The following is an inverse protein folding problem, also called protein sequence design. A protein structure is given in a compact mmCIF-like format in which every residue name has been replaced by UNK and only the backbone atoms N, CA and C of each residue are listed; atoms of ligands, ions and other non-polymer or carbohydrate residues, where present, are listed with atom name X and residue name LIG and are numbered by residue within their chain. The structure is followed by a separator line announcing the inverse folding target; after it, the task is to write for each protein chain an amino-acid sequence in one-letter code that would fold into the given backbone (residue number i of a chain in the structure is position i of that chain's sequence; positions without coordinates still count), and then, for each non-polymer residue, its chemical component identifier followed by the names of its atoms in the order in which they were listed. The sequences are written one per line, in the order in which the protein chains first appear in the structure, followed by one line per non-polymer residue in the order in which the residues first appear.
data_IF_294242513319
#
_entry.id   IF_294242513319
#
_cell.length_a   1.000
_cell.length_b   1.000
_cell.length_c   1.000
_cell.angle_alpha   90.00
_cell.angle_beta   90.00
_cell.angle_gamma   90.00
#
_symmetry.space_group_name_H-M   'P 1'
#
loop_
_entity.id
_entity.type
_entity.pdbx_description
1 polymer ?
#
# COMPACT_ATOMS: atom_id res chain seq x y z
N UNK A 1 1.01 30.30 -6.66
CA UNK A 1 0.01 31.01 -7.09
C UNK A 1 -1.15 29.80 -8.07
N UNK A 2 -1.54 29.66 -8.57
CA UNK A 2 -2.53 28.85 -9.36
C UNK A 2 -2.74 26.97 -8.71
N UNK A 3 -1.86 26.55 -8.84
CA UNK A 3 -1.53 24.94 -8.38
C UNK A 3 -0.74 25.14 -6.79
N UNK A 4 -0.58 26.40 -6.29
CA UNK A 4 -0.16 26.20 -4.75
C UNK A 4 -1.81 26.37 -4.39
N UNK A 5 -2.69 27.53 -4.48
CA UNK A 5 -3.91 27.89 -4.35
C UNK A 5 -4.96 26.38 -3.80
N UNK A 6 -4.51 25.50 -5.21
CA UNK A 6 -5.51 24.29 -5.73
C UNK A 6 -4.73 23.36 -4.31
N UNK A 7 -3.52 23.70 -4.24
CA UNK A 7 -3.03 22.53 -2.93
C UNK A 7 -3.34 22.84 -1.72
N UNK A 8 -3.80 24.36 -1.57
CA UNK A 8 -3.59 24.63 0.17
C UNK A 8 -5.50 24.44 0.03
N UNK A 9 -5.91 24.46 -1.12
CA UNK A 9 -7.89 24.06 -0.87
C UNK A 9 -7.94 22.88 -0.37
N UNK A 10 -7.09 21.73 -0.66
CA UNK A 10 -7.30 20.53 -0.51
C UNK A 10 -7.16 20.15 1.09
N UNK A 11 -5.62 21.04 1.24
CA UNK A 11 -5.13 20.52 3.13
C UNK A 11 -6.53 21.86 3.59
N UNK A 12 -7.20 22.52 3.65
CA UNK A 12 -8.28 23.49 4.11
C UNK A 12 -9.42 22.29 4.43
N UNK A 13 -9.64 22.12 3.06
CA UNK A 13 -11.16 21.20 2.98
C UNK A 13 -10.38 19.86 3.96
N UNK A 14 -9.67 19.32 4.00
CA UNK A 14 -9.67 17.89 4.53
C UNK A 14 -9.37 18.24 6.58
N UNK A 15 -8.59 19.32 6.54
CA UNK A 15 -8.51 20.06 7.57
C UNK A 15 -9.61 19.93 8.36
N UNK A 16 -10.73 21.08 7.91
CA UNK A 16 -12.24 21.29 7.97
C UNK A 16 -13.26 20.24 8.48
N UNK A 17 -13.01 19.00 7.85
CA UNK A 17 -13.55 18.21 7.37
C UNK A 17 -13.17 17.02 8.45
N UNK A 18 -11.93 16.91 9.15
CA UNK A 18 -11.32 16.43 10.46
C UNK A 18 -11.94 16.84 11.70
N UNK A 19 -11.74 18.52 11.77
CA UNK A 19 -12.25 19.01 12.67
C UNK A 19 -13.45 18.56 12.83
N UNK A 20 -14.66 19.03 11.85
CA UNK A 20 -16.25 18.75 12.17
C UNK A 20 -16.45 17.84 12.88
N UNK A 21 -15.45 16.70 12.01
CA UNK A 21 -15.96 15.04 12.88
C UNK A 21 -15.64 14.55 14.01
N UNK A 22 -14.62 15.26 14.25
CA UNK A 22 -13.98 15.65 15.44
C UNK A 22 -14.95 16.54 16.72
N UNK A 23 -15.56 17.48 16.51
CA UNK A 23 -16.21 18.84 17.53
C UNK A 23 -17.82 17.90 17.66
N UNK A 24 -17.83 17.09 16.35
CA UNK A 24 -19.24 16.07 16.51
C UNK A 24 -19.87 15.43 17.37
N UNK A 25 -18.59 14.25 17.05
CA UNK A 25 -17.90 13.53 18.25
C UNK A 25 -17.91 13.82 19.89
N UNK A 26 -17.15 14.69 19.99
CA UNK A 26 -16.87 15.85 21.14
C UNK A 26 -18.41 16.36 21.96
N UNK A 27 -19.33 17.18 21.28
CA UNK A 27 -20.06 17.52 21.30
C UNK A 27 -21.77 16.73 21.53
N UNK A 28 -21.92 15.45 20.82
CA UNK A 28 -22.28 14.43 21.11
C UNK A 28 -21.85 13.30 22.45
N UNK A 29 -20.63 13.71 22.73
CA UNK A 29 -19.73 12.54 23.97
C UNK A 29 -19.74 11.29 23.56
N UNK A 30 -19.24 11.29 22.36
CA UNK A 30 -19.80 9.57 21.46
C UNK A 30 -18.25 9.45 20.81
N UNK A 31 -17.83 8.12 21.16
CA UNK A 31 -16.75 7.49 20.37
C UNK A 31 -16.43 8.14 18.67
N UNK A 32 -15.75 7.88 18.15
CA UNK A 32 -15.77 7.82 16.49
C UNK A 32 -15.97 6.53 16.14
N UNK A 33 -17.76 6.80 15.52
CA UNK A 33 -18.32 5.44 15.06
C UNK A 33 -17.94 5.10 13.27
N UNK A 34 -18.51 4.08 12.96
CA UNK A 34 -17.98 3.90 11.60
C UNK A 34 -17.86 4.90 10.04
N UNK A 35 -19.24 5.50 10.31
CA UNK A 35 -19.66 6.71 9.86
C UNK A 35 -18.70 7.89 9.48
N UNK A 36 -18.42 7.81 10.74
CA UNK A 36 -17.31 9.01 10.80
C UNK A 36 -15.93 8.73 10.69
N UNK A 37 -15.44 7.25 10.78
CA UNK A 37 -14.17 6.67 9.85
C UNK A 37 -14.23 6.68 8.42
N UNK A 38 -15.59 6.36 7.74
CA UNK A 38 -16.04 6.54 6.62
C UNK A 38 -15.79 7.77 6.24
N UNK A 39 -16.04 8.70 6.86
CA UNK A 39 -15.90 10.45 6.27
C UNK A 39 -14.46 11.02 6.16
N UNK A 40 -13.81 10.35 7.20
CA UNK A 40 -12.41 11.18 7.08
C UNK A 40 -11.31 10.31 6.51
N UNK A 41 -12.14 8.81 6.10
CA UNK A 41 -11.12 8.27 4.80
C UNK A 41 -11.24 9.08 3.60
N UNK A 42 -12.82 9.35 3.47
CA UNK A 42 -13.54 9.72 2.01
C UNK A 42 -12.78 11.27 1.60
N UNK A 43 -12.85 12.13 2.60
CA UNK A 43 -11.91 12.84 2.83
C UNK A 43 -10.62 13.42 2.58
N UNK A 44 -10.18 12.24 3.21
CA UNK A 44 -8.34 12.46 2.79
C UNK A 44 -8.38 11.73 1.46
N UNK A 45 -8.73 10.63 1.12
CA UNK A 45 -9.06 10.14 -0.58
C UNK A 45 -9.30 11.10 -1.76
N UNK A 46 -10.11 12.01 -1.32
CA UNK A 46 -10.65 13.12 -2.00
C UNK A 46 -9.57 13.98 -2.11
N UNK A 47 -8.69 14.60 -1.03
CA UNK A 47 -8.10 15.69 -0.91
C UNK A 47 -6.61 15.12 -1.81
N UNK A 48 -6.11 13.56 -1.60
CA UNK A 48 -5.38 13.06 -1.94
C UNK A 48 -5.65 13.05 -3.80
N UNK A 49 -6.71 13.02 -4.21
CA UNK A 49 -6.83 12.82 -6.23
C UNK A 49 -6.95 14.27 -6.43
N UNK A 50 -7.51 15.32 -5.16
CA UNK A 50 -7.59 16.60 -5.79
C UNK A 50 -6.25 17.57 -5.99
N UNK A 51 -5.13 16.52 -5.06
CA UNK A 51 -3.65 17.17 -5.06
C UNK A 51 -3.38 16.79 -6.24
N UNK A 52 -2.65 15.22 -6.25
CA UNK A 52 -2.65 14.87 -8.23
C UNK A 52 -2.85 15.26 -9.44
N UNK A 53 -4.35 15.88 -9.22
CA UNK A 53 -5.04 16.61 -10.47
C UNK A 53 -4.50 17.99 -10.82
N UNK A 54 -4.07 18.70 -9.54
CA UNK A 54 -3.06 19.82 -9.29
C UNK A 54 -1.52 19.69 -10.17
N UNK A 55 -0.97 18.82 -9.28
CA UNK A 55 0.20 18.53 -10.02
C UNK A 55 -0.19 18.16 -11.37
N UNK A 56 -0.78 17.27 -12.00
CA UNK A 56 -0.93 16.96 -13.68
C UNK A 56 -1.35 17.87 -14.23
N UNK A 57 -2.03 18.78 -13.72
CA UNK A 57 -2.21 20.45 -14.72
C UNK A 57 -1.24 21.46 -14.61
N UNK A 58 -0.40 20.61 -13.27
CA UNK A 58 1.08 22.09 -13.60
C UNK A 58 1.86 21.12 -14.42
N UNK A 59 1.85 19.97 -14.29
CA UNK A 59 3.15 18.91 -15.52
C UNK A 59 2.64 19.38 -17.01
N UNK A 60 1.17 19.49 -16.96
CA UNK A 60 0.75 19.59 -18.38
C UNK A 60 0.92 21.28 -18.67
N UNK A 61 0.88 22.10 -18.24
CA UNK A 61 1.15 23.35 -18.33
C UNK A 61 2.18 23.71 -18.95
N UNK A 62 3.70 22.79 -18.11
CA UNK A 62 4.81 23.07 -18.58
C UNK A 62 5.63 22.33 -19.28
N UNK A 63 4.38 21.12 -19.51
CA UNK A 63 4.85 20.85 -21.24
C UNK A 63 4.53 21.72 -22.49
N UNK A 64 3.11 21.96 -22.23
CA UNK A 64 3.11 23.35 -23.05
C UNK A 64 3.50 24.38 -22.96
N UNK A 65 4.47 24.69 -22.08
CA UNK A 65 5.25 25.85 -22.16
C UNK A 65 6.74 26.02 -22.66
N UNK A 66 7.40 24.57 -22.83
CA UNK A 66 8.68 24.55 -23.55
C UNK A 66 8.51 24.75 -25.00
N UNK A 67 9.07 25.10 -25.63
CA UNK A 67 9.52 25.06 -27.51
C UNK A 67 9.96 24.08 -28.13
N UNK A 68 8.83 23.62 -28.87
CA UNK A 68 8.59 22.49 -29.65
C UNK A 68 10.43 22.33 -30.62
N UNK A 69 11.22 21.87 -29.61
CA UNK A 69 12.38 21.17 -30.76
C UNK A 69 11.87 20.38 -32.11
N UNK A 70 11.16 20.83 -33.43
CA UNK A 70 10.94 20.18 -34.39
C UNK A 70 12.25 19.17 -34.92
N UNK A 71 12.55 18.17 -35.18
CA UNK A 71 13.00 16.67 -35.48
C UNK A 71 13.74 16.97 -36.30
N UNK A 72 14.92 17.35 -36.47
CA UNK A 72 15.93 17.47 -37.56
C UNK A 72 16.66 16.07 -38.41
N UNK A 73 16.14 15.93 -40.07
CA UNK A 73 16.27 14.94 -40.43
C UNK A 73 18.06 14.82 -40.63
N UNK A 74 18.68 13.71 -40.96
CA UNK A 74 19.99 13.55 -40.94
C UNK A 74 20.07 13.55 -42.83
N UNK A 75 21.23 14.68 -42.87
CA UNK A 75 21.92 14.38 -44.33
C UNK A 75 23.59 15.39 -44.20
N UNK A 76 23.71 14.78 -44.60
CA UNK A 76 25.44 14.69 -45.02
C UNK A 76 25.93 15.90 -45.80
N UNK A 77 26.47 16.84 -46.05
CA UNK A 77 27.46 17.24 -47.10
C UNK A 77 28.77 18.03 -46.71
N UNK A 78 29.70 18.24 -47.04
CA UNK A 78 30.84 19.02 -46.98
C UNK A 78 31.22 20.34 -47.05
N UNK A 79 32.50 21.05 -46.65
CA UNK A 79 33.03 21.75 -47.49
C UNK A 79 33.22 23.45 -47.11
N UNK A 80 34.68 24.31 -46.72
CA UNK A 80 34.81 25.40 -46.00
C UNK A 80 35.46 26.43 -47.46
N UNK A 81 35.11 27.54 -47.01
CA UNK A 81 36.53 28.83 -46.64
C UNK A 81 36.21 29.85 -46.26
N UNK A 82 36.73 30.17 -44.93
CA UNK A 82 37.28 31.52 -44.53
C UNK A 82 37.11 32.58 -45.39
N UNK A 83 37.53 33.60 -44.19
CA UNK A 83 37.58 35.00 -43.77
C UNK A 83 36.77 36.11 -43.69
N UNK A 84 36.58 36.90 -42.93
CA UNK A 84 37.60 37.81 -42.19
C UNK A 84 37.62 39.08 -40.83
N UNK A 85 38.30 38.52 -39.97
CA UNK A 85 38.50 39.94 -38.90
C UNK A 85 37.90 40.62 -38.39
N UNK A 86 38.06 40.97 -36.97
CA UNK A 86 38.53 42.15 -36.07
C UNK A 86 37.50 42.84 -35.19
N UNK A 87 36.31 42.58 -34.76
CA UNK A 87 36.30 43.30 -33.32
C UNK A 87 36.51 43.21 -31.99
N UNK A 88 36.91 43.74 -30.96
CA UNK A 88 36.90 42.53 -29.63
C UNK A 88 35.95 43.28 -28.50
N UNK A 89 36.33 42.93 -26.96
CA UNK A 89 36.34 43.39 -25.63
C UNK A 89 34.49 43.43 -25.55
N UNK A 90 33.99 42.58 -25.18
CA UNK A 90 33.08 41.99 -23.76
C UNK A 90 32.32 40.77 -23.86
N UNK A 91 32.30 40.26 -22.07
CA UNK A 91 31.86 39.64 -21.40
C UNK A 91 32.36 39.21 -20.32
N UNK A 92 31.82 38.90 -19.40
CA UNK A 92 30.72 37.63 -19.47
C UNK A 92 29.08 38.07 -19.12
N UNK A 93 28.70 36.86 -18.45
CA UNK A 93 28.16 36.14 -17.58
C UNK A 93 27.53 34.76 -17.93
N UNK A 94 27.81 33.69 -17.87
CA UNK A 94 26.71 32.74 -17.98
C UNK A 94 26.22 32.58 -16.67
N UNK A 95 24.77 31.76 -16.74
CA UNK A 95 23.97 31.95 -15.57
C UNK A 95 23.60 30.05 -15.12
N UNK A 96 25.14 29.71 -14.81
CA UNK A 96 25.27 28.45 -14.49
C UNK A 96 24.69 28.60 -12.81
N UNK A 97 23.42 28.05 -12.63
CA UNK A 97 22.95 27.73 -10.84
C UNK A 97 22.48 26.50 -11.07
N UNK A 98 23.60 25.64 -10.11
CA UNK A 98 23.25 24.46 -9.22
C UNK A 98 22.05 24.72 -8.59
N UNK A 99 21.38 23.95 -8.41
CA UNK A 99 20.66 23.13 -7.21
C UNK A 99 22.03 22.85 -5.91
N UNK A 100 21.70 23.34 -4.80
CA UNK A 100 20.71 22.80 -3.99
C UNK A 100 20.06 23.80 -2.46
N UNK A 101 18.93 23.65 -2.27
CA UNK A 101 18.40 23.65 -0.55
C UNK A 101 17.08 23.61 -0.78
N UNK A 102 16.96 22.97 0.58
CA UNK A 102 15.39 21.89 1.29
C UNK A 102 14.83 23.31 1.32
N UNK A 103 13.79 23.57 1.41
CA UNK A 103 12.31 24.35 2.02
C UNK A 103 12.41 23.60 3.88
N UNK A 104 13.20 24.22 4.93
CA UNK A 104 13.53 24.16 6.03
C UNK A 104 11.89 24.38 6.62
N UNK A 105 10.74 23.50 6.56
CA UNK A 105 9.79 24.31 7.72
C UNK A 105 9.50 24.21 9.21
N UNK A 106 9.43 25.33 9.39
CA UNK A 106 9.95 25.18 10.99
C UNK A 106 8.87 25.01 11.83
N UNK A 107 9.09 24.27 12.43
CA UNK A 107 7.80 23.71 13.56
C UNK A 107 7.40 25.02 14.31
N UNK A 108 6.13 24.47 14.82
CA UNK A 108 5.33 25.78 15.26
C UNK A 108 5.58 26.07 17.14
N UNK A 109 6.02 26.64 17.91
CA UNK A 109 6.34 26.43 18.97
C UNK A 109 5.53 26.05 20.43
N UNK A 110 6.04 25.08 20.90
CA UNK A 110 5.51 25.01 22.13
C UNK A 110 4.84 25.77 23.10
N UNK A 111 3.83 25.98 23.78
CA UNK A 111 3.38 27.03 24.70
C UNK A 111 3.43 26.38 25.32
N UNK A 112 4.56 26.87 25.96
CA UNK A 112 5.47 26.88 27.69
C UNK A 112 4.50 27.48 29.04
N UNK A 113 4.11 26.37 29.50
CA UNK A 113 2.89 26.48 31.33
C UNK A 113 3.97 26.31 31.55
N UNK A 114 4.57 27.21 32.42
CA UNK A 114 5.17 27.35 33.54
C UNK A 114 4.65 26.25 34.47
N UNK A 115 5.52 25.28 35.21
CA UNK A 115 4.82 24.69 36.71
C UNK A 115 5.18 25.87 38.21
N UNK A 116 4.21 25.55 38.97
CA UNK A 116 4.35 26.34 40.33
C UNK A 116 4.31 25.49 40.99
N UNK A 117 6.06 25.04 41.58
CA UNK A 117 6.38 24.79 43.23
C UNK A 117 5.40 23.76 44.05
N UNK A 118 6.15 22.67 44.16
CA UNK A 118 6.13 21.56 45.25
C UNK A 118 6.46 21.96 46.57
N UNK A 119 4.96 21.50 47.82
CA UNK A 119 5.45 20.86 48.38
C UNK A 119 6.00 19.80 49.24
N UNK A 120 6.89 19.86 50.06
CA UNK A 120 7.19 18.32 50.05
C UNK A 120 6.28 18.29 51.76
N UNK A 121 5.93 16.49 51.80
CA UNK A 121 5.99 15.69 52.82
C UNK A 121 6.50 14.59 53.37
N UNK A 122 6.65 14.43 54.39
CA UNK A 122 7.71 12.71 54.62
C UNK A 122 6.48 11.54 55.14
N UNK A 123 7.25 10.51 54.43
CA UNK A 123 6.42 9.20 55.12
C UNK A 123 6.71 9.02 56.48
N UNK A 124 5.75 8.37 57.14
CA UNK A 124 6.26 7.19 58.22
C UNK A 124 6.00 5.68 57.52
N UNK A 125 6.46 4.53 58.48
CA UNK A 125 7.07 3.21 57.85
C UNK A 125 6.77 2.32 59.39
N UNK A 126 6.49 0.72 58.52
CA UNK A 126 6.31 -0.07 59.28
C UNK A 126 4.57 -0.76 59.78
N UNK A 127 4.79 -1.99 60.21
CA UNK A 127 5.38 -3.13 59.61
C UNK A 127 4.07 -4.14 59.59
N UNK A 128 4.59 -4.86 58.79
CA UNK A 128 4.79 -6.80 59.17
C UNK A 128 3.75 -7.47 59.75
N UNK A 129 3.31 -8.63 59.23
CA UNK A 129 3.05 -10.49 60.06
C UNK A 129 3.33 -10.94 58.77
N UNK A 130 3.73 -12.17 58.75
CA UNK A 130 3.45 -13.57 58.05
C UNK A 130 3.83 -14.80 59.45
N UNK A 131 4.39 -16.08 59.52
CA UNK A 131 4.49 -16.62 58.42
C UNK A 131 3.22 -18.08 58.06
N UNK A 132 4.06 -19.48 57.72
CA UNK A 132 4.66 -19.93 57.45
C UNK A 132 4.58 -21.28 56.62
N UNK A 133 5.84 -22.02 55.51
CA UNK A 133 5.54 -23.29 54.87
C UNK A 133 4.58 -23.86 53.88
N UNK A 134 4.91 -24.30 52.69
CA UNK A 134 5.89 -25.48 52.03
C UNK A 134 5.93 -26.99 52.64
N UNK A 135 6.38 -27.75 51.69
CA UNK A 135 7.83 -27.77 50.38
C UNK A 135 7.45 -28.50 48.64
N UNK A 136 7.70 -28.63 47.97
CA UNK A 136 8.72 -29.32 47.00
C UNK A 136 7.56 -29.80 45.82
N UNK A 137 8.39 -30.51 44.78
CA UNK A 137 9.22 -31.28 44.62
C UNK A 137 9.53 -31.35 42.85
N UNK A 138 10.92 -31.21 43.03
CA UNK A 138 11.88 -31.03 41.32
C UNK A 138 11.58 -30.70 39.74
N UNK A 139 12.69 -29.99 39.35
CA UNK A 139 12.90 -29.87 38.21
C UNK A 139 14.17 -31.05 37.86
N UNK A 140 14.93 -31.39 36.51
CA UNK A 140 15.55 -30.61 36.11
C UNK A 140 16.03 -30.55 34.68
N UNK A 141 16.50 -29.20 33.95
CA UNK A 141 17.48 -28.94 32.69
C UNK A 141 17.12 -29.67 31.86
N UNK A 142 17.48 -29.32 30.37
CA UNK A 142 18.45 -27.98 29.88
C UNK A 142 17.69 -27.68 28.48
N UNK A 143 18.28 -26.32 27.99
CA UNK A 143 18.95 -25.29 28.21
C UNK A 143 18.27 -24.33 28.05
N UNK A 144 18.73 -22.95 27.07
CA UNK A 144 20.29 -23.07 26.54
C UNK A 144 20.00 -21.26 26.25
N UNK A 145 21.25 -20.87 25.00
CA UNK A 145 22.04 -19.79 25.13
C UNK A 145 20.80 -18.52 24.93
N UNK A 146 21.40 -17.48 25.71
CA UNK A 146 20.98 -16.57 25.74
C UNK A 146 22.03 -15.61 24.83
N UNK A 147 21.95 -14.58 24.44
CA UNK A 147 22.76 -13.35 23.74
C UNK A 147 21.63 -12.42 23.71
N UNK A 148 22.22 -11.15 24.43
CA UNK A 148 21.49 -9.67 23.92
C UNK A 148 22.12 -8.68 23.29
N UNK A 149 21.68 -8.12 22.28
CA UNK A 149 22.46 -6.30 22.27
C UNK A 149 21.19 -5.97 21.84
N UNK A 150 20.76 -4.31 22.33
CA UNK A 150 19.73 -3.84 22.00
C UNK A 150 19.39 -2.69 20.83
N UNK A 151 18.20 -2.74 20.28
CA UNK A 151 18.03 -2.08 19.48
C UNK A 151 16.81 -1.51 19.70
N UNK A 152 16.48 -0.39 20.74
CA UNK A 152 15.06 0.21 20.86
C UNK A 152 14.08 1.07 19.97
N UNK A 153 13.49 0.22 19.60
CA UNK A 153 12.19 1.10 18.88
C UNK A 153 10.81 1.04 19.75
N UNK A 154 10.30 1.97 20.15
CA UNK A 154 8.84 2.02 21.07
C UNK A 154 7.79 2.16 19.86
N UNK A 155 7.76 1.08 19.48
CA UNK A 155 6.21 0.81 18.67
C UNK A 155 4.89 0.58 19.64
N UNK A 156 4.57 1.70 20.11
CA UNK A 156 3.34 1.44 21.20
C UNK A 156 2.34 0.70 20.57
N UNK A 157 2.13 -0.42 21.93
CA UNK A 157 1.30 -1.76 21.27
C UNK A 157 -0.07 -1.16 21.61
N UNK A 158 -1.46 -0.71 21.02
CA UNK A 158 -2.48 -0.63 21.32
C UNK A 158 -3.01 -1.86 22.29
N UNK A 159 -3.14 -1.72 23.38
CA UNK A 159 -3.92 -2.32 24.49
C UNK A 159 -5.77 -2.13 24.18
N UNK A 160 -5.55 -3.74 23.25
CA UNK A 160 -7.23 -3.85 22.35
C UNK A 160 -8.14 -4.29 23.74
N UNK A 161 -8.68 -3.68 24.38
CA UNK A 161 -9.76 -4.11 25.45
C UNK A 161 -10.63 -4.96 24.10
N UNK A 162 -11.45 -5.62 24.21
CA UNK A 162 -11.69 -6.28 23.43
C UNK A 162 -13.67 -5.67 23.60
N UNK A 163 -14.37 -5.34 22.74
CA UNK A 163 -15.56 -5.35 22.42
C UNK A 163 -16.16 -6.55 22.49
N UNK A 164 -17.72 -7.40 23.65
CA UNK A 164 -18.07 -8.14 23.82
C UNK A 164 -19.19 -8.17 22.51
N UNK A 165 -18.80 -8.48 21.00
CA UNK A 165 -19.09 -8.52 20.19
C UNK A 165 -18.14 -9.59 19.26
N UNK A 166 -19.12 -10.68 18.33
CA UNK A 166 -18.33 -11.42 17.35
C UNK A 166 -18.46 -11.01 16.34
N UNK A 167 -17.22 -10.00 16.33
CA UNK A 167 -16.88 -9.21 14.84
C UNK A 167 -15.75 -10.43 14.79
N UNK A 168 -16.51 -11.52 14.01
CA UNK A 168 -15.51 -12.83 13.04
C UNK A 168 -14.34 -11.79 12.22
N UNK A 169 -12.85 -12.59 12.55
CA UNK A 169 -12.22 -11.76 11.88
C UNK A 169 -11.83 -11.61 10.57
N UNK A 170 -11.22 -10.96 9.55
CA UNK A 170 -11.82 -10.66 8.39
C UNK A 170 -10.44 -11.60 7.50
N UNK A 171 -11.48 -12.32 6.88
CA UNK A 171 -10.64 -13.76 5.79
C UNK A 171 -9.32 -13.62 5.11
N UNK A 172 -9.69 -12.11 5.01
CA UNK A 172 -8.20 -11.75 3.97
C UNK A 172 -7.56 -10.54 4.54
N UNK A 173 -6.30 -10.91 4.83
CA UNK A 173 -5.35 -9.70 5.49
C UNK A 173 -5.78 -8.66 5.06
N UNK A 174 -5.63 -7.50 5.74
CA UNK A 174 -5.59 -5.94 5.30
C UNK A 174 -4.64 -5.54 3.96
N UNK A 175 -3.68 -6.57 3.85
CA UNK A 175 -2.79 -6.28 2.82
C UNK A 175 -3.62 -6.62 1.65
N UNK A 176 -3.99 -7.95 1.27
CA UNK A 176 -5.11 -8.40 0.73
C UNK A 176 -6.11 -7.90 0.10
N UNK A 177 -6.87 -7.23 1.08
CA UNK A 177 -7.80 -6.04 0.84
C UNK A 177 -7.66 -5.01 0.32
N UNK A 178 -6.36 -4.42 0.77
CA UNK A 178 -6.29 -2.72 -0.02
C UNK A 178 -5.94 -3.26 -1.54
N UNK A 179 -5.32 -4.99 -1.58
CA UNK A 179 -4.55 -4.92 -3.13
C UNK A 179 -5.94 -5.12 -4.07
N UNK A 180 -7.08 -5.56 -3.50
CA UNK A 180 -8.30 -6.47 -3.82
C UNK A 180 -9.22 -4.83 -4.16
N UNK A 181 -9.20 -3.51 -3.46
CA UNK A 181 -10.00 -2.30 -3.86
C UNK A 181 -8.95 -1.25 -4.53
N UNK A 182 -7.50 -1.46 -4.60
CA UNK A 182 -6.85 -0.88 -4.93
C UNK A 182 -6.06 -1.30 -6.02
N UNK A 183 -6.56 -1.60 -7.32
CA UNK A 183 -6.12 -2.29 -8.86
C UNK A 183 -4.11 -1.85 -8.75
N UNK A 184 -4.15 -0.36 -8.98
CA UNK A 184 -2.93 0.27 -9.56
C UNK A 184 -2.04 0.29 -7.96
N UNK A 185 -2.21 -0.61 -6.33
CA UNK A 185 -1.41 -0.66 -5.49
C UNK A 185 -0.24 -0.82 -5.84
N UNK A 186 1.07 -0.89 -5.74
CA UNK A 186 2.19 -1.63 -6.01
C UNK A 186 2.81 -2.71 -4.87
N UNK A 187 3.48 -4.12 -5.38
CA UNK A 187 3.44 -4.77 -4.65
C UNK A 187 4.22 -4.30 -3.57
N UNK A 188 4.61 -4.84 -1.95
CA UNK A 188 5.39 -4.07 -1.43
C UNK A 188 6.93 -4.85 -1.13
N UNK A 189 7.89 -3.94 -1.04
CA UNK A 189 9.32 -4.37 -1.50
C UNK A 189 9.41 -5.66 -1.13
N UNK A 190 9.01 -6.13 -0.23
CA UNK A 190 8.96 -7.39 0.81
C UNK A 190 9.00 -9.22 -0.54
N UNK A 191 7.89 -8.36 -1.65
CA UNK A 191 7.80 -9.39 -2.81
C UNK A 191 8.43 -9.17 -3.55
N UNK A 192 9.77 -8.03 -3.57
CA UNK A 192 10.51 -8.46 -4.63
C UNK A 192 11.22 -9.05 -4.75
N UNK A 193 12.01 -9.95 -6.20
CA UNK A 193 12.61 -11.27 -6.25
C UNK A 193 13.68 -11.75 -5.00
N UNK A 194 13.77 -12.20 -4.76
CA UNK A 194 15.28 -12.78 -3.30
C UNK A 194 14.62 -12.25 -2.18
N UNK A 195 13.71 -11.65 -1.97
CA UNK A 195 13.23 -10.77 -0.66
C UNK A 195 12.32 -12.01 0.62
N UNK A 196 11.72 -11.66 1.28
CA UNK A 196 11.91 -12.10 2.35
C UNK A 196 10.08 -12.89 1.98
N UNK A 197 9.44 -12.12 1.16
CA UNK A 197 8.21 -12.61 0.90
C UNK A 197 7.22 -12.37 2.17
N UNK A 198 7.58 -11.62 3.27
CA UNK A 198 6.69 -11.18 3.78
C UNK A 198 5.25 -10.51 3.89
N UNK A 199 3.99 -10.61 4.31
CA UNK A 199 3.36 -9.52 4.25
C UNK A 199 3.75 -8.37 5.30
N UNK A 200 3.77 -6.85 4.76
CA UNK A 200 3.68 -5.99 5.65
C UNK A 200 2.56 -5.34 7.10
N UNK A 201 1.77 -6.38 6.79
CA UNK A 201 0.65 -5.90 7.84
C UNK A 201 -0.04 -6.59 8.56
N UNK A 202 0.25 -8.43 8.15
CA UNK A 202 0.32 -9.44 8.90
C UNK A 202 1.79 -10.10 9.67
N UNK A 203 2.89 -9.86 8.94
CA UNK A 203 4.00 -10.30 8.95
C UNK A 203 4.03 -11.88 8.53
N UNK A 204 2.73 -12.57 8.20
CA UNK A 204 2.81 -13.86 7.41
C UNK A 204 3.85 -14.55 6.16
N UNK A 205 4.72 -15.16 6.67
CA UNK A 205 5.47 -15.39 5.02
C UNK A 205 4.07 -15.86 3.96
N UNK A 206 4.12 -14.84 2.66
CA UNK A 206 3.55 -15.95 1.50
C UNK A 206 4.58 -15.92 0.36
N UNK A 207 4.60 -17.27 0.28
CA UNK A 207 5.82 -17.94 -0.37
C UNK A 207 5.24 -17.52 -2.10
N UNK A 208 5.20 -16.20 -2.29
CA UNK A 208 5.43 -15.64 -4.03
C UNK A 208 5.98 -14.40 -4.42
N UNK A 209 7.28 -14.63 -5.08
CA UNK A 209 8.07 -13.55 -5.31
C UNK A 209 7.34 -12.83 -6.49
N UNK A 210 7.39 -11.48 -7.23
CA UNK A 210 6.66 -10.44 -7.89
C UNK A 210 6.67 -10.80 -9.52
N UNK A 211 7.98 -11.33 -9.69
CA UNK A 211 7.99 -12.23 -10.97
C UNK A 211 7.58 -13.48 -11.50
N UNK A 212 6.74 -14.01 -10.41
CA UNK A 212 6.21 -15.51 -10.36
C UNK A 212 4.87 -15.12 -11.28
N UNK A 213 4.58 -16.12 -12.16
CA UNK A 213 3.26 -16.41 -13.36
C UNK A 213 2.93 -18.13 -12.96
N UNK A 214 1.75 -17.52 -13.50
CA UNK A 214 0.98 -19.45 -13.37
C UNK A 214 0.21 -19.20 -14.62
N UNK A 215 0.15 -20.19 -15.52
CA UNK A 215 -0.53 -21.08 -16.78
C UNK A 215 -1.60 -21.38 -16.41
N UNK A 216 -2.90 -20.87 -16.44
CA UNK A 216 -4.63 -21.79 -16.44
C UNK A 216 -4.58 -21.72 -17.84
N UNK A 217 -4.81 -23.27 -17.85
CA UNK A 217 -5.55 -23.73 -19.54
C UNK A 217 -7.08 -23.60 -19.31
N UNK A 218 -7.98 -23.33 -20.43
CA UNK A 218 -9.34 -22.96 -20.36
C UNK A 218 -9.65 -23.36 -21.68
N UNK A 219 -10.39 -24.89 -21.95
CA UNK A 219 -10.87 -25.27 -23.11
C UNK A 219 -12.19 -24.22 -23.71
N UNK A 220 -11.88 -24.36 -24.84
CA UNK A 220 -13.79 -23.43 -25.26
C UNK A 220 -14.13 -24.44 -26.37
N UNK A 221 -15.42 -24.27 -26.20
CA UNK A 221 -16.59 -25.25 -26.55
C UNK A 221 -16.47 -24.11 -27.87
N UNK A 222 -16.70 -24.62 -29.47
CA UNK A 222 -16.50 -23.81 -30.49
C UNK A 222 -18.44 -23.86 -30.30
N UNK A 223 -18.30 -22.76 -30.77
CA UNK A 223 -20.54 -22.20 -30.97
C UNK A 223 -21.41 -23.04 -31.68
N UNK A 224 -22.47 -23.27 -31.42
CA UNK A 224 -23.37 -24.34 -32.55
C UNK A 224 -23.08 -23.27 -33.88
N UNK A 225 -22.46 -24.11 -35.02
CA UNK A 225 -22.21 -24.54 -35.83
C UNK A 225 -23.96 -24.94 -36.62
N UNK A 226 -24.99 -24.27 -37.60
CA UNK A 226 -25.94 -24.70 -37.57
C UNK A 226 -25.59 -25.81 -38.97
N UNK A 227 -24.82 -26.40 -39.46
CA UNK A 227 -23.98 -27.29 -40.30
C UNK A 227 -23.30 -27.80 -39.72
N UNK A 228 -24.14 -29.51 -39.33
CA UNK A 228 -23.69 -31.07 -38.43
C UNK A 228 -22.32 -31.06 -39.41
N UNK A 229 -21.87 -32.13 -38.76
CA UNK A 229 -21.11 -33.00 -39.39
C UNK A 229 -19.60 -32.39 -39.98
N UNK A 230 -19.11 -31.19 -38.56
CA UNK A 230 -17.90 -31.07 -38.85
C UNK A 230 -17.37 -31.53 -37.13
N UNK A 231 -15.91 -31.99 -37.33
CA UNK A 231 -15.64 -32.00 -35.82
C UNK A 231 -14.78 -31.26 -35.54
N UNK A 232 -15.49 -30.80 -34.43
CA UNK A 232 -15.26 -29.57 -33.59
C UNK A 232 -13.60 -29.68 -33.35
N UNK A 233 -12.48 -29.45 -33.41
CA UNK A 233 -11.72 -28.93 -31.99
C UNK A 233 -11.95 -27.99 -31.18
N UNK A 234 -11.81 -28.90 -30.06
CA UNK A 234 -12.06 -27.65 -28.98
C UNK A 234 -10.81 -26.65 -28.91
N UNK A 235 -11.00 -25.70 -28.80
CA UNK A 235 -10.30 -24.36 -28.77
C UNK A 235 -9.25 -24.07 -27.10
N UNK A 236 -8.30 -23.93 -27.15
CA UNK A 236 -7.96 -23.50 -25.73
C UNK A 236 -7.94 -22.26 -26.03
N UNK A 237 -7.48 -21.14 -24.90
CA UNK A 237 -7.16 -20.00 -24.47
C UNK A 237 -6.30 -20.16 -22.83
N UNK A 238 -5.01 -19.82 -23.02
CA UNK A 238 -4.50 -19.64 -22.02
C UNK A 238 -4.16 -17.99 -21.22
N UNK A 239 -4.28 -18.22 -19.63
CA UNK A 239 -4.28 -17.67 -19.16
C UNK A 239 -3.06 -17.14 -18.06
N UNK A 240 -2.80 -16.10 -17.98
CA UNK A 240 -1.59 -15.98 -16.58
C UNK A 240 -1.79 -15.13 -15.80
N UNK A 241 -1.89 -15.62 -14.34
CA UNK A 241 -2.27 -14.90 -13.23
C UNK A 241 -0.68 -14.40 -12.93
N UNK A 242 -0.75 -13.30 -12.12
CA UNK A 242 0.46 -12.14 -11.81
C UNK A 242 0.53 -12.97 -10.43
N UNK A 243 1.42 -12.85 -9.78
CA UNK A 243 1.98 -12.84 -8.36
C UNK A 243 0.96 -12.05 -7.48
N UNK A 244 0.51 -10.63 -8.06
CA UNK A 244 -0.75 -9.75 -7.65
C UNK A 244 -1.88 -10.30 -7.67
N UNK A 245 -2.36 -11.44 -8.22
CA UNK A 245 -3.60 -12.26 -8.17
C UNK A 245 -3.20 -13.49 -7.22
N UNK A 246 -2.13 -13.96 -6.89
CA UNK A 246 -2.19 -14.69 -5.69
C UNK A 246 -1.71 -14.19 -4.43
N UNK A 247 -0.86 -12.64 -4.23
CA UNK A 247 -0.91 -12.17 -2.78
C UNK A 247 -1.78 -11.56 -2.66
N UNK A 248 -3.01 -10.91 -3.56
CA UNK A 248 -4.48 -10.77 -2.88
C UNK A 248 -5.15 -11.50 -2.35
N UNK A 249 -4.94 -12.58 -2.96
CA UNK A 249 -5.93 -13.94 -1.99
C UNK A 249 -5.52 -14.23 -0.48
N UNK A 250 -4.10 -13.93 0.29
CA UNK A 250 -3.74 -14.71 1.43
C UNK A 250 -4.82 -14.36 2.24
N UNK A 251 -4.49 -15.14 3.25
CA UNK A 251 -5.33 -15.09 4.32
C UNK A 251 -4.47 -14.08 5.82
N UNK A 252 -4.70 -14.08 7.08
CA UNK A 252 -3.94 -13.86 8.23
C UNK A 252 -3.50 -14.92 8.91
N UNK A 253 -3.45 -16.32 8.57
CA UNK A 253 -3.35 -18.04 8.32
C UNK A 253 -2.00 -17.85 7.75
N UNK A 254 -2.01 -17.89 6.11
CA UNK A 254 -0.95 -18.21 5.35
C UNK A 254 -1.74 -18.94 3.93
N UNK A 255 -2.72 -19.49 4.59
CA UNK A 255 -3.54 -19.72 3.90
C UNK A 255 -3.82 -18.65 2.61
N UNK A 256 -4.83 -19.20 1.23
CA UNK A 256 -5.45 -18.79 0.08
C UNK A 256 -6.83 -18.43 0.19
N UNK A 257 -7.91 -17.43 0.21
CA UNK A 257 -9.01 -17.48 -0.16
C UNK A 257 -9.49 -16.99 -1.56
N UNK A 258 -9.70 -17.70 -2.31
CA UNK A 258 -10.16 -17.77 -3.44
C UNK A 258 -11.21 -15.94 -3.77
N UNK A 259 -10.46 -15.18 -4.57
CA UNK A 259 -11.31 -13.59 -4.92
C UNK A 259 -12.58 -13.79 -5.56
N UNK A 260 -12.47 -15.30 -6.64
CA UNK A 260 -13.06 -15.28 -7.67
C UNK A 260 -14.56 -15.63 -6.78
N UNK A 261 -14.20 -16.99 -6.32
CA UNK A 261 -15.40 -17.51 -4.97
C UNK A 261 -15.83 -16.27 -4.52
N UNK A 262 -15.08 -15.40 -3.82
CA UNK A 262 -15.90 -14.04 -2.92
C UNK A 262 -16.50 -13.71 -3.87
N UNK A 263 -16.61 -13.12 -5.39
CA UNK A 263 -17.27 -12.30 -6.60
C UNK A 263 -18.08 -13.02 -7.24
N UNK A 264 -18.39 -14.65 -7.07
CA UNK A 264 -19.01 -15.20 -8.06
C UNK A 264 -19.62 -16.56 -7.59
N UNK A 265 -19.62 -16.43 -6.35
CA UNK A 265 -20.26 -18.12 -5.76
C UNK A 265 -20.73 -17.49 -4.14
N UNK A 266 -21.43 -18.53 -3.77
CA UNK A 266 -22.05 -18.22 -1.96
C UNK A 266 -21.12 -18.42 -1.14
N UNK A 267 -19.86 -19.19 -1.23
CA UNK A 267 -19.18 -19.82 -0.24
C UNK A 267 -17.48 -19.10 -0.70
N UNK A 268 -16.13 -18.69 0.40
CA UNK A 268 -15.14 -19.01 -0.18
C UNK A 268 -14.35 -20.27 -0.03
N UNK A 269 -13.87 -20.24 -0.90
CA UNK A 269 -12.31 -21.70 -1.21
C UNK A 269 -11.64 -21.68 -0.57
N UNK A 270 -10.66 -21.97 0.02
CA UNK A 270 -9.63 -21.66 1.09
C UNK A 270 -8.68 -23.36 0.65
N UNK A 271 -7.16 -22.30 0.25
CA UNK A 271 -6.63 -23.06 -0.04
C UNK A 271 -5.01 -23.33 -0.09
N UNK A 272 -4.20 -24.42 0.56
CA UNK A 272 -3.43 -24.21 1.38
C UNK A 272 -1.83 -23.69 0.94
N UNK A 273 -1.93 -23.45 -0.35
CA UNK A 273 -1.12 -22.93 -1.32
C UNK A 273 -1.36 -22.17 -2.55
N UNK A 274 -0.05 -21.37 -3.56
CA UNK A 274 -0.93 -20.96 -4.32
C UNK A 274 -1.45 -21.69 -5.22
N UNK A 275 -0.73 -22.75 -5.36
CA UNK A 275 -1.08 -23.93 -6.71
C UNK A 275 -2.19 -24.64 -6.69
N UNK A 276 -2.88 -24.69 -5.52
CA UNK A 276 -4.18 -25.37 -4.85
C UNK A 276 -4.70 -23.65 -5.29
N UNK A 277 -4.65 -22.91 -4.93
CA UNK A 277 -5.64 -21.82 -4.99
C UNK A 277 -5.54 -22.07 -6.69
N UNK A 278 -4.34 -21.44 -7.69
CA UNK A 278 -4.44 -21.83 -9.16
C UNK A 278 -5.37 -22.91 -9.71
N UNK A 279 -4.97 -24.25 -9.50
CA UNK A 279 -5.53 -25.58 -9.86
C UNK A 279 -7.37 -25.05 -9.16
N UNK A 280 -7.47 -24.52 -8.59
CA UNK A 280 -8.99 -24.42 -7.88
C UNK A 280 -9.48 -23.11 -9.07
N UNK A 281 -9.13 -22.20 -9.65
CA UNK A 281 -9.25 -20.92 -10.04
C UNK A 281 -9.34 -22.15 -11.58
N UNK A 282 -8.03 -22.70 -11.70
CA UNK A 282 -8.54 -23.43 -13.53
C UNK A 282 -9.24 -24.33 -13.27
N UNK A 283 -10.43 -24.58 -12.58
CA UNK A 283 -11.25 -26.05 -12.69
C UNK A 283 -12.56 -24.90 -12.20
N UNK A 284 -12.89 -24.63 -11.23
CA UNK A 284 -14.04 -24.06 -10.89
C UNK A 284 -14.81 -22.59 -11.02
N UNK A 285 -14.14 -21.35 -11.67
CA UNK A 285 -14.07 -20.46 -12.40
C UNK A 285 -14.15 -20.49 -13.72
N UNK A 286 -14.79 -20.00 -14.37
CA UNK A 286 -15.24 -19.82 -16.10
C UNK A 286 -14.20 -18.61 -16.85
N UNK A 287 -14.47 -18.69 -17.89
CA UNK A 287 -13.52 -18.09 -19.16
C UNK A 287 -14.05 -16.88 -18.85
N UNK A 288 -15.61 -16.15 -18.69
CA UNK A 288 -16.28 -15.32 -18.35
C UNK A 288 -15.69 -14.70 -17.28
N UNK A 289 -15.47 -15.26 -15.97
CA UNK A 289 -15.14 -14.90 -14.82
C UNK A 289 -13.29 -14.50 -14.76
N UNK A 290 -12.69 -15.30 -15.20
CA UNK A 290 -11.14 -14.75 -15.12
C UNK A 290 -10.64 -13.72 -16.16
N UNK A 291 -11.20 -13.36 -17.26
CA UNK A 291 -11.75 -12.24 -18.21
C UNK A 291 -12.15 -10.49 -17.26
N UNK A 292 -12.53 -11.34 -16.15
CA UNK A 292 -12.99 -9.50 -15.38
C UNK A 292 -12.22 -9.68 -14.16
N UNK A 293 -10.73 -10.49 -14.02
CA UNK A 293 -10.05 -10.06 -12.74
C UNK A 293 -8.32 -9.33 -13.62
N UNK A 294 -8.61 -7.92 -12.83
CA UNK A 294 -7.35 -7.05 -13.43
C UNK A 294 -5.85 -7.79 -13.57
N UNK A 295 -5.41 -8.62 -12.58
CA UNK A 295 -4.78 -9.45 -12.31
C UNK A 295 -4.40 -10.47 -12.89
N UNK A 296 -5.34 -11.12 -13.99
CA UNK A 296 -5.32 -12.33 -14.24
C UNK A 296 -5.41 -11.75 -16.31
N UNK A 297 -4.56 -11.88 -17.01
CA UNK A 297 -4.42 -11.47 -18.46
C UNK A 297 -4.28 -12.94 -19.28
N UNK A 298 -5.58 -12.96 -20.35
CA UNK A 298 -5.40 -13.74 -21.35
C UNK A 298 -3.96 -13.54 -22.71
N UNK A 299 -3.45 -14.85 -23.27
CA UNK A 299 -2.31 -14.66 -23.60
C UNK A 299 -2.47 -15.70 -24.80
#
# INVERSE_FOLDING_TARGET
MATENKLQAQVITLQQTVINVLQDALESGRKLNRADKAKLIAASDAAREGSLDALRQQRQRLALAAPEEMPRQLQLTQGPPSRSSKSSVRSPVQSSVRSPVQPSIRSPVQPSIRSPVQPSIRSPVQPLVGPPAQPSVRSPVSSSRRSSVASSVRSVAPSSVKPSVVESDPLYCWYSLDLQYSQHKPLAINFAPRNDCRCPDCGVRVDVESDDRWVIEKRTSPPPSPDGYRERRQGRIEFVANARFVIKCHTHHGDFACVLCRKHRESDMLCPTADTLIDHVSKEHSISELMKEPDIEAV
#
